data_IF_416849448092
#
_entry.id   IF_416849448092
#
_cell.length_a   1.000
_cell.length_b   1.000
_cell.length_c   1.000
_cell.angle_alpha   90.00
_cell.angle_beta   90.00
_cell.angle_gamma   90.00
#
_symmetry.space_group_name_H-M   'P 1'
#
loop_
_entity.id
_entity.type
_entity.pdbx_description
1 polymer ?
#
# COMPACT_ATOMS: atom_id res chain seq x y z
N UNK A 1 -7.39 -24.51 -11.90
CA UNK A 1 -6.62 -24.06 -12.55
C UNK A 1 -6.91 -22.32 -13.38
N UNK A 2 -8.30 -22.54 -14.24
CA UNK A 2 -8.80 -22.12 -14.75
C UNK A 2 -9.50 -21.13 -13.16
N UNK A 3 -10.29 -21.55 -12.21
CA UNK A 3 -10.91 -19.95 -11.38
C UNK A 3 -9.62 -19.66 -10.74
N UNK A 4 -8.53 -20.38 -10.61
CA UNK A 4 -7.52 -19.16 -9.58
C UNK A 4 -7.17 -18.19 -10.75
N UNK A 5 -6.67 -18.57 -12.02
CA UNK A 5 -6.50 -17.29 -13.00
C UNK A 5 -7.81 -16.53 -13.29
N UNK A 6 -9.32 -16.96 -13.18
CA UNK A 6 -10.11 -15.76 -13.16
C UNK A 6 -10.17 -15.27 -12.13
N UNK A 7 -10.21 -16.02 -11.26
CA UNK A 7 -10.35 -15.04 -9.34
C UNK A 7 -9.19 -13.71 -9.51
N UNK A 8 -8.06 -13.78 -10.14
CA UNK A 8 -6.78 -13.72 -10.21
C UNK A 8 -6.77 -11.94 -10.83
N UNK A 9 -7.68 -12.50 -12.42
CA UNK A 9 -7.49 -11.55 -13.21
C UNK A 9 -9.08 -10.45 -12.39
N UNK A 10 -10.14 -11.26 -12.16
CA UNK A 10 -11.17 -10.37 -11.47
C UNK A 10 -10.56 -9.39 -10.33
N UNK A 11 -9.40 -9.71 -9.31
CA UNK A 11 -8.99 -8.99 -8.53
C UNK A 11 -8.38 -7.64 -8.88
N UNK A 12 -7.67 -8.03 -10.12
CA UNK A 12 -6.87 -6.90 -11.07
C UNK A 12 -7.77 -5.96 -11.38
N UNK A 13 -8.64 -6.63 -12.34
CA UNK A 13 -9.91 -5.70 -12.70
C UNK A 13 -10.80 -4.81 -11.73
N UNK A 14 -10.85 -5.41 -10.59
CA UNK A 14 -11.55 -4.72 -9.33
C UNK A 14 -10.48 -3.56 -8.96
N UNK A 15 -9.29 -3.81 -9.02
CA UNK A 15 -7.97 -3.01 -8.45
C UNK A 15 -8.18 -1.91 -9.12
N UNK A 16 -7.97 -1.94 -10.33
CA UNK A 16 -7.67 -1.33 -11.62
C UNK A 16 -9.21 -0.19 -11.70
N UNK A 17 -10.58 -0.79 -11.55
CA UNK A 17 -11.63 -0.17 -11.56
C UNK A 17 -11.55 0.84 -10.25
N UNK A 18 -11.27 0.56 -9.21
CA UNK A 18 -10.89 1.08 -8.11
C UNK A 18 -9.78 2.45 -8.23
N UNK A 19 -9.15 1.92 -8.62
CA UNK A 19 -8.05 2.96 -8.93
C UNK A 19 -8.40 4.32 -9.57
N UNK A 20 -8.85 3.78 -10.51
CA UNK A 20 -9.72 4.82 -11.59
C UNK A 20 -10.46 5.60 -11.61
N UNK A 21 -11.82 4.73 -10.36
CA UNK A 21 -12.89 5.68 -9.83
C UNK A 21 -12.41 6.83 -8.93
N UNK A 22 -13.39 7.95 -9.81
CA UNK A 22 -13.94 8.92 -9.75
C UNK A 22 -13.39 9.92 -8.19
N UNK A 23 -13.78 8.99 -7.27
CA UNK A 23 -13.64 9.32 -5.57
C UNK A 23 -12.54 8.57 -5.32
N UNK A 24 -11.85 7.68 -5.76
CA UNK A 24 -10.14 7.16 -5.52
C UNK A 24 -9.35 8.24 -5.87
N UNK A 25 -9.58 8.74 -7.33
CA UNK A 25 -8.84 10.09 -8.25
C UNK A 25 -8.88 10.95 -7.29
N UNK A 26 -10.17 11.29 -6.95
CA UNK A 26 -10.29 12.76 -5.73
C UNK A 26 -9.75 12.54 -4.57
N UNK A 27 -9.24 11.55 -3.58
CA UNK A 27 -8.48 11.28 -2.53
C UNK A 27 -7.08 11.29 -2.89
N UNK A 28 -6.49 11.18 -3.76
CA UNK A 28 -5.11 11.06 -4.35
C UNK A 28 -4.41 12.50 -4.99
N UNK A 29 -5.84 13.34 -5.23
CA UNK A 29 -5.62 14.64 -5.20
C UNK A 29 -5.76 15.39 -4.65
N UNK A 30 -6.73 15.21 -3.08
CA UNK A 30 -6.28 15.73 -1.94
C UNK A 30 -4.89 15.23 -0.94
N UNK A 31 -4.63 14.47 -1.42
CA UNK A 31 -3.41 13.87 -0.51
C UNK A 31 -1.92 14.66 -0.89
N UNK A 32 -2.30 14.76 -2.92
CA UNK A 32 -1.27 15.44 -3.17
C UNK A 32 -1.02 17.35 -2.91
N UNK A 33 -2.69 17.88 -2.41
CA UNK A 33 -2.89 19.17 -2.07
C UNK A 33 -2.53 19.30 -0.91
N UNK A 34 -2.10 18.07 0.15
CA UNK A 34 -1.53 18.75 2.12
C UNK A 34 -0.24 18.35 2.23
N UNK A 35 0.04 17.66 0.74
CA UNK A 35 2.15 17.40 1.43
C UNK A 35 2.85 18.92 0.72
N UNK A 36 3.53 19.15 1.71
CA UNK A 36 4.04 20.50 1.56
C UNK A 36 5.16 20.30 0.37
N UNK A 37 5.33 20.92 -0.52
CA UNK A 37 6.15 21.05 -1.57
C UNK A 37 6.99 22.58 -1.69
N UNK A 38 8.03 22.44 -2.38
CA UNK A 38 8.53 23.43 -3.02
C UNK A 38 8.31 24.21 -3.94
N UNK A 39 8.42 23.14 -5.01
CA UNK A 39 7.11 22.69 -6.11
C UNK A 39 6.01 22.41 -6.20
N UNK A 40 4.76 23.42 -6.60
CA UNK A 40 3.63 22.58 -6.41
C UNK A 40 3.28 21.35 -7.93
N UNK A 41 4.07 21.39 -8.35
CA UNK A 41 4.21 20.49 -10.19
C UNK A 41 5.08 19.12 -9.67
N UNK A 42 5.80 18.70 -8.60
CA UNK A 42 6.45 17.78 -8.37
C UNK A 42 7.06 17.92 -7.14
N UNK A 43 7.57 16.58 -6.82
CA UNK A 43 7.79 16.07 -5.07
C UNK A 43 9.44 15.85 -5.20
N UNK A 44 10.26 16.12 -4.98
CA UNK A 44 11.48 16.15 -4.39
C UNK A 44 11.25 14.41 -3.67
N UNK A 45 12.74 13.86 -3.78
CA UNK A 45 12.70 12.80 -2.78
C UNK A 45 12.76 13.29 -1.22
N UNK A 46 13.46 14.56 -0.92
CA UNK A 46 13.41 14.64 0.95
C UNK A 46 12.49 14.89 0.72
N UNK A 47 10.96 15.68 0.16
CA UNK A 47 9.65 15.63 0.77
C UNK A 47 8.88 14.23 0.29
N UNK A 48 9.37 13.62 -0.54
CA UNK A 48 8.61 11.88 -0.74
C UNK A 48 8.77 11.48 0.78
N UNK A 49 10.08 11.41 1.28
CA UNK A 49 10.74 10.62 2.48
C UNK A 49 9.97 11.09 3.71
N UNK A 50 9.80 12.31 3.70
CA UNK A 50 9.26 13.02 4.67
C UNK A 50 7.74 12.94 4.95
N UNK A 51 6.80 12.52 3.83
CA UNK A 51 5.99 12.72 3.91
C UNK A 51 5.31 11.13 4.48
N UNK A 52 5.98 10.09 3.61
CA UNK A 52 6.21 8.73 3.64
C UNK A 52 6.69 7.94 5.52
N UNK A 53 7.40 8.94 5.84
CA UNK A 53 7.80 8.57 6.90
C UNK A 53 6.58 8.56 8.19
N UNK A 54 6.17 10.00 8.10
CA UNK A 54 4.95 10.48 8.87
C UNK A 54 3.54 9.05 8.75
N UNK A 55 3.43 9.11 7.60
CA UNK A 55 2.57 7.99 7.14
C UNK A 55 2.89 6.61 8.23
N UNK A 56 4.09 6.34 8.04
CA UNK A 56 4.42 4.87 8.67
C UNK A 56 4.48 4.83 10.19
N UNK A 57 5.61 6.14 10.37
CA UNK A 57 5.33 6.54 11.90
C UNK A 57 3.90 6.19 12.55
N UNK A 58 2.93 7.06 12.03
CA UNK A 58 1.37 6.98 12.57
C UNK A 58 0.92 5.56 12.32
N UNK A 59 0.80 5.04 11.39
CA UNK A 59 0.40 3.95 10.68
C UNK A 59 1.21 2.41 11.87
N UNK A 60 2.35 2.61 11.87
CA UNK A 60 2.70 1.56 12.64
C UNK A 60 3.35 1.66 13.79
N UNK A 61 3.82 0.78 14.38
CA UNK A 61 4.30 0.66 15.90
C UNK A 61 5.67 0.18 15.83
N UNK A 62 6.29 -0.20 17.37
CA UNK A 62 7.73 -0.35 17.55
C UNK A 62 8.55 0.34 16.24
N UNK A 63 8.79 1.88 16.14
CA UNK A 63 9.59 2.42 15.16
C UNK A 63 10.85 2.18 15.65
N UNK A 64 11.15 2.11 14.47
CA UNK A 64 13.10 1.91 14.07
C UNK A 64 13.42 3.00 13.07
N UNK A 65 14.67 4.11 13.29
CA UNK A 65 14.97 4.48 12.26
C UNK A 65 15.54 3.80 11.06
N UNK A 66 16.58 3.16 11.44
CA UNK A 66 17.24 2.20 10.19
C UNK A 66 16.29 1.77 9.38
N UNK A 67 15.50 0.76 9.75
CA UNK A 67 14.17 0.00 9.30
C UNK A 67 13.33 1.22 8.54
N UNK A 68 13.31 2.53 8.79
CA UNK A 68 12.08 3.48 8.48
C UNK A 68 13.47 3.72 6.93
N UNK A 69 14.36 4.23 6.96
CA UNK A 69 15.15 4.41 5.91
C UNK A 69 15.34 3.61 5.18
N UNK A 70 15.40 2.30 5.25
CA UNK A 70 15.25 1.38 4.16
C UNK A 70 14.37 1.08 3.71
N UNK A 71 13.07 1.57 4.32
CA UNK A 71 12.16 0.99 3.92
C UNK A 71 11.57 2.63 2.43
N UNK A 72 12.08 3.20 3.21
CA UNK A 72 11.92 4.53 2.13
C UNK A 72 13.00 4.65 1.17
N UNK A 73 14.09 3.82 0.78
CA UNK A 73 14.91 3.57 -0.02
C UNK A 73 14.28 3.08 -0.96
N UNK A 74 13.80 1.72 -0.13
CA UNK A 74 12.82 0.83 -1.09
C UNK A 74 11.67 1.48 -2.21
N UNK A 75 11.25 2.49 -1.44
CA UNK A 75 9.78 2.74 -2.15
C UNK A 75 10.05 3.66 -2.84
N UNK A 76 11.36 4.65 -2.90
CA UNK A 76 11.87 5.71 -3.29
C UNK A 76 12.30 5.08 -4.78
N UNK A 77 12.93 3.93 -4.81
CA UNK A 77 13.47 3.23 -6.18
C UNK A 77 12.41 2.81 -6.53
N UNK A 78 11.55 2.38 -5.90
CA UNK A 78 9.95 1.68 -6.75
C UNK A 78 9.15 2.74 -7.24
N UNK A 79 9.05 3.92 -6.71
CA UNK A 79 8.45 5.24 -7.45
C UNK A 79 8.63 6.01 -8.48
N UNK A 80 9.71 6.41 -7.82
CA UNK A 80 10.80 7.44 -8.70
C UNK A 80 11.15 6.64 -10.02
N UNK A 81 11.90 5.00 -9.95
CA UNK A 81 12.97 4.48 -10.83
C UNK A 81 13.90 5.76 -11.01
N UNK A 82 13.94 6.02 -12.16
CA UNK A 82 15.11 6.76 -12.66
C UNK A 82 15.05 7.83 -12.99
N UNK A 83 13.87 8.77 -12.04
CA UNK A 83 13.16 10.22 -12.20
C UNK A 83 13.86 10.27 -11.13
N UNK A 84 14.33 11.79 -10.56
CA UNK A 84 14.66 12.59 -9.80
C UNK A 84 13.65 13.09 -8.87
N UNK A 85 12.74 13.70 -9.58
CA UNK A 85 11.36 13.91 -8.84
C UNK A 85 10.03 13.61 -9.36
N UNK A 86 8.91 13.49 -8.66
CA UNK A 86 7.73 12.34 -8.81
C UNK A 86 6.72 13.36 -9.01
N UNK A 87 6.27 13.27 -10.15
CA UNK A 87 5.02 14.23 -10.69
C UNK A 87 3.45 13.72 -10.06
N UNK A 88 2.79 14.68 -10.59
CA UNK A 88 1.29 14.08 -9.44
C UNK A 88 1.21 12.57 -10.42
N UNK A 89 1.24 12.19 -11.66
CA UNK A 89 0.80 10.93 -11.93
C UNK A 89 1.17 9.79 -10.87
N UNK A 90 2.64 9.90 -10.98
CA UNK A 90 3.36 8.84 -10.42
C UNK A 90 3.34 8.54 -8.56
N UNK A 91 2.97 9.80 -8.29
CA UNK A 91 2.11 9.98 -6.65
C UNK A 91 0.86 9.63 -6.55
N UNK A 92 0.14 9.13 -7.76
CA UNK A 92 -1.00 8.63 -7.81
C UNK A 92 -0.79 7.11 -7.55
N UNK A 93 -0.05 6.65 -8.43
CA UNK A 93 0.67 5.23 -8.21
C UNK A 93 1.03 4.91 -7.06
N UNK A 94 1.63 5.97 -6.42
CA UNK A 94 2.37 5.26 -5.31
C UNK A 94 1.71 5.72 -4.10
N UNK A 95 0.96 6.49 -3.82
CA UNK A 95 -0.05 6.78 -3.03
C UNK A 95 -1.08 5.45 -2.63
N UNK A 96 -1.57 5.29 -3.78
CA UNK A 96 -2.48 4.41 -4.02
C UNK A 96 -1.59 2.70 -3.71
N UNK A 97 -0.72 2.13 -4.01
CA UNK A 97 0.00 1.22 -3.89
C UNK A 97 -0.15 0.97 -2.29
N UNK A 98 0.60 2.28 -1.66
CA UNK A 98 0.86 3.04 0.07
C UNK A 98 -0.29 2.15 0.97
N UNK A 99 -1.68 2.86 0.66
CA UNK A 99 -3.05 2.38 1.07
C UNK A 99 -3.52 1.23 0.50
N UNK A 100 -3.16 0.30 -0.65
CA UNK A 100 -2.97 -1.01 -0.62
C UNK A 100 -2.40 -2.02 0.05
N UNK A 101 -1.45 -1.43 0.41
CA UNK A 101 -0.76 -2.17 2.01
C UNK A 101 -1.42 -2.23 3.15
N UNK A 102 -2.76 -1.49 3.44
CA UNK A 102 -3.81 -1.10 4.25
C UNK A 102 -4.91 -1.60 4.03
N UNK A 103 -5.42 -2.02 3.25
CA UNK A 103 -6.54 -2.66 2.81
C UNK A 103 -6.79 -4.25 3.14
N UNK A 104 -7.53 -4.52 3.34
CA UNK A 104 -8.16 -6.17 3.73
C UNK A 104 -9.01 -6.47 2.78
N UNK A 105 -9.59 -5.65 2.01
CA UNK A 105 -10.60 -6.39 1.17
C UNK A 105 -10.63 -4.77 0.24
N UNK A 106 -10.98 -5.92 -1.08
CA UNK A 106 -10.27 -5.25 -2.16
C UNK A 106 -12.08 -4.32 -2.94
N UNK A 107 -12.50 -3.33 -1.89
CA UNK A 107 -13.71 -2.83 -2.09
C UNK A 107 -13.77 -1.11 -2.26
N UNK A 108 -14.33 -0.35 -3.03
CA UNK A 108 -14.42 1.10 -3.12
C UNK A 108 -14.30 1.71 -1.57
N UNK A 109 -15.13 1.28 -0.90
CA UNK A 109 -15.16 1.73 0.61
C UNK A 109 -14.35 0.98 1.78
N UNK A 110 -12.83 0.13 1.60
CA UNK A 110 -12.19 -0.23 2.07
C UNK A 110 -11.01 0.95 1.59
N UNK A 111 -10.76 1.26 0.71
CA UNK A 111 -9.74 2.27 -0.12
C UNK A 111 -9.95 3.29 0.29
N UNK A 112 -11.48 4.13 0.33
CA UNK A 112 -11.98 5.39 0.80
C UNK A 112 -11.48 5.32 2.30
N UNK A 113 -11.84 4.30 3.30
CA UNK A 113 -11.36 4.74 5.13
C UNK A 113 -9.61 4.71 4.83
N UNK A 114 -9.04 3.68 3.82
CA UNK A 114 -7.75 4.12 4.37
C UNK A 114 -7.02 5.26 3.31
N UNK A 115 -7.57 5.85 3.03
CA UNK A 115 -7.56 7.57 2.10
C UNK A 115 -7.83 8.69 3.29
N UNK A 116 -8.96 7.96 3.74
CA UNK A 116 -9.62 9.00 5.06
C UNK A 116 -8.26 9.44 5.93
N UNK A 117 -7.56 7.88 6.63
CA UNK A 117 -6.86 7.94 7.78
C UNK A 117 -5.42 9.02 7.10
N UNK A 118 -5.02 8.08 5.85
CA UNK A 118 -3.68 9.12 5.11
C UNK A 118 -3.61 10.12 5.13
N UNK A 119 -4.94 11.12 4.98
CA UNK A 119 -5.18 12.62 4.41
C UNK A 119 -5.61 13.30 6.29
N UNK A 120 -5.96 12.66 7.27
CA UNK A 120 -6.16 12.79 8.48
C UNK A 120 -4.89 12.61 8.97
N UNK A 121 -4.04 12.42 8.85
CA UNK A 121 -2.72 12.23 8.94
C UNK A 121 -2.04 13.14 8.15
N UNK A 122 -2.11 13.48 6.93
CA UNK A 122 -0.96 14.68 5.65
C UNK A 122 -1.48 16.03 6.56
N UNK A 123 -3.04 16.09 7.02
CA UNK A 123 -3.91 17.43 7.49
C UNK A 123 -3.08 17.87 8.74
N UNK A 124 -1.90 16.96 9.65
CA UNK A 124 -1.67 17.40 10.87
C UNK A 124 -2.78 17.24 11.73
N UNK A 125 -3.98 16.93 11.27
CA UNK A 125 -5.12 16.91 12.36
C UNK A 125 -4.70 15.43 13.17
N UNK A 126 -4.47 15.73 15.01
CA UNK A 126 -4.09 14.64 15.52
C UNK A 126 -5.47 13.42 15.82
N UNK A 127 -4.93 12.28 14.72
CA UNK A 127 -5.66 11.48 15.00
C UNK A 127 -6.27 10.85 16.44
N UNK A 128 -7.12 11.41 17.05
CA UNK A 128 -7.53 10.88 18.75
C UNK A 128 -8.34 9.20 17.69
N UNK A 129 -7.71 8.54 18.75
CA UNK A 129 -8.12 7.00 18.02
C UNK A 129 -9.56 7.28 19.16
N UNK A 130 -10.31 6.56 18.00
CA UNK A 130 -11.80 6.55 18.16
C UNK A 130 -12.47 5.55 19.21
N UNK A 131 -12.71 6.44 20.80
CA UNK A 131 -12.70 5.86 22.06
C UNK A 131 -14.72 5.85 21.30
N UNK A 132 -14.86 4.65 20.70
CA UNK A 132 -16.50 4.24 20.96
C UNK A 132 -16.29 3.35 21.70
N UNK A 133 -17.24 3.63 22.96
CA UNK A 133 -17.58 2.87 23.67
C UNK A 133 -18.98 2.07 22.95
N UNK A 134 -18.67 0.90 22.51
CA UNK A 134 -19.74 -0.13 22.00
C UNK A 134 -18.82 -1.35 21.92
N UNK A 135 -19.06 -1.99 21.90
CA UNK A 135 -18.09 -3.46 21.96
C UNK A 135 -18.27 -4.09 20.73
N UNK A 136 -17.38 -3.54 19.73
CA UNK A 136 -16.33 -4.80 19.24
C UNK A 136 -15.09 -4.85 19.16
N UNK A 137 -14.52 -6.01 19.67
CA UNK A 137 -12.97 -6.51 19.74
C UNK A 137 -11.99 -6.34 18.73
N UNK A 138 -12.27 -5.17 18.10
CA UNK A 138 -11.24 -4.47 16.71
C UNK A 138 -10.34 -3.39 17.81
N UNK A 139 -9.24 -3.99 18.74
CA UNK A 139 -8.38 -2.93 19.31
C UNK A 139 -6.80 -3.04 17.87
N UNK A 140 -7.38 -2.11 16.57
CA UNK A 140 -6.98 -1.67 15.76
C UNK A 140 -4.90 -2.45 15.64
N UNK A 141 -5.12 -3.53 15.20
CA UNK A 141 -3.73 -4.38 15.02
C UNK A 141 -3.33 -2.85 14.15
N UNK A 142 -2.13 -2.55 14.45
CA UNK A 142 -1.13 -1.22 13.96
C UNK A 142 -0.06 -2.55 14.29
N UNK A 143 0.20 -3.06 12.44
CA UNK A 143 1.55 -3.64 12.49
C UNK A 143 2.39 -2.84 12.79
N UNK A 144 4.10 -3.96 13.38
CA UNK A 144 5.16 -2.89 13.58
C UNK A 144 6.03 -2.45 12.18
N UNK A 145 6.68 -1.33 12.42
CA UNK A 145 7.49 -0.89 11.40
C UNK A 145 8.35 -1.98 10.28
N UNK A 146 8.62 -2.71 10.93
CA UNK A 146 9.24 -4.47 10.53
C UNK A 146 8.44 -5.19 10.27
N UNK A 147 7.26 -5.52 10.43
CA UNK A 147 6.15 -6.30 10.01
C UNK A 147 5.54 -5.71 8.71
N UNK A 148 5.68 -4.27 8.48
CA UNK A 148 5.70 -3.74 7.36
C UNK A 148 6.70 -3.83 6.17
N UNK A 149 8.12 -3.61 6.82
CA UNK A 149 8.77 -3.92 5.37
C UNK A 149 8.60 -5.14 5.09
N UNK A 150 9.01 -6.47 6.30
CA UNK A 150 8.41 -8.35 5.57
C UNK A 150 7.46 -7.75 4.73
N UNK A 151 6.41 -7.21 4.81
CA UNK A 151 5.45 -7.11 3.67
C UNK A 151 5.80 -6.61 2.67
N UNK A 152 6.33 -5.29 2.72
CA UNK A 152 6.56 -4.53 1.66
C UNK A 152 7.84 -5.41 0.03
N UNK A 153 8.92 -6.49 0.97
CA UNK A 153 9.33 -7.12 0.33
C UNK A 153 8.55 -8.43 -0.09
N UNK A 154 8.18 -8.77 0.61
CA UNK A 154 6.88 -9.64 -0.01
C UNK A 154 6.16 -9.50 -1.32
N UNK A 155 5.58 -8.32 -1.18
CA UNK A 155 5.02 -7.67 -2.33
C UNK A 155 5.81 -8.03 -3.54
N UNK A 156 6.81 -7.23 -3.50
CA UNK A 156 8.29 -7.14 -4.53
C UNK A 156 8.28 -8.28 -5.17
N UNK A 157 8.63 -9.24 -4.46
CA UNK A 157 8.83 -10.89 -4.70
C UNK A 157 7.35 -11.48 -5.44
N UNK A 158 6.20 -11.30 -4.68
CA UNK A 158 5.07 -11.91 -5.65
C UNK A 158 5.26 -11.26 -6.80
N UNK A 159 4.93 -9.63 -7.00
CA UNK A 159 5.27 -8.50 -8.35
C UNK A 159 6.28 -9.04 -9.61
N UNK A 160 7.22 -9.48 -9.01
CA UNK A 160 8.65 -10.13 -9.90
C UNK A 160 7.80 -11.57 -10.38
N UNK A 161 7.51 -12.52 -9.60
CA UNK A 161 6.64 -13.66 -10.04
C UNK A 161 5.14 -13.37 -10.97
N UNK A 162 4.67 -12.09 -11.20
CA UNK A 162 3.35 -11.80 -11.94
C UNK A 162 2.31 -12.06 -11.22
N UNK A 163 2.39 -12.04 -9.75
CA UNK A 163 1.34 -13.19 -9.09
C UNK A 163 0.91 -11.35 -7.83
N UNK A 164 0.01 -10.32 -8.40
CA UNK A 164 -0.59 -9.80 -7.87
C UNK A 164 -1.72 -9.60 -6.94
N UNK A 165 -2.24 -10.46 -6.05
CA UNK A 165 -3.10 -11.08 -5.58
C UNK A 165 -4.05 -10.21 -4.34
N UNK A 166 -3.37 -9.15 -3.73
CA UNK A 166 -3.90 -8.41 -2.63
C UNK A 166 -2.41 -8.15 -1.87
N UNK A 167 -2.68 -6.78 -1.48
CA UNK A 167 -1.16 -6.56 -0.75
C UNK A 167 -0.77 -6.04 0.66
N UNK A 168 -2.19 -6.33 1.09
CA UNK A 168 -2.35 -6.51 2.67
C UNK A 168 -1.17 -6.51 3.32
N UNK A 169 -0.91 -5.86 4.40
CA UNK A 169 0.09 -6.32 5.32
C UNK A 169 0.07 -7.73 6.27
N UNK A 170 -1.62 -8.01 6.57
CA UNK A 170 -1.86 -9.03 7.00
C UNK A 170 -2.26 -10.23 5.78
N UNK A 171 -2.41 -9.69 4.36
CA UNK A 171 -2.31 -10.97 3.92
C UNK A 171 -1.12 -12.11 3.72
N UNK A 172 -1.64 -13.66 3.71
CA UNK A 172 -0.85 -14.67 4.36
C UNK A 172 -0.65 -15.13 2.36
N UNK A 173 0.40 -15.06 2.05
CA UNK A 173 0.73 -15.49 0.88
C UNK A 173 0.85 -17.21 0.60
N UNK A 174 1.19 -17.13 1.30
CA UNK A 174 1.56 -18.69 2.00
C UNK A 174 0.46 -19.21 1.72
N UNK A 175 -0.55 -19.26 2.93
CA UNK A 175 -1.71 -19.33 2.76
C UNK A 175 -2.45 -19.16 1.51
N UNK A 176 -2.52 -18.58 1.03
CA UNK A 176 -3.13 -18.17 -0.41
C UNK A 176 -2.70 -18.89 -1.10
N UNK A 177 -0.70 -19.45 -1.31
CA UNK A 177 -0.61 -20.53 -2.32
C UNK A 177 -0.75 -21.58 -1.82
N UNK A 178 -1.13 -22.23 -0.14
CA UNK A 178 -1.54 -22.99 0.04
C UNK A 178 -2.50 -23.76 -0.26
N UNK A 179 -3.77 -23.00 -0.56
CA UNK A 179 -4.86 -23.05 -0.48
C UNK A 179 -5.16 -23.14 -2.27
N UNK A 180 -4.82 -22.25 -3.16
CA UNK A 180 -4.55 -22.40 -4.76
C UNK A 180 -3.61 -22.25 -5.18
N UNK A 181 -2.27 -22.65 -5.07
CA UNK A 181 -0.90 -22.28 -5.71
C UNK A 181 -0.35 -23.89 -5.38
N UNK A 182 -0.83 -25.31 -4.76
CA UNK A 182 -0.01 -26.57 -4.76
C UNK A 182 0.15 -26.92 -5.20
N UNK A 183 -0.53 -26.81 -6.81
CA UNK A 183 0.00 -27.79 -8.33
C UNK A 183 1.14 -27.23 -8.84
N UNK A 184 2.14 -26.19 -8.45
CA UNK A 184 2.99 -25.51 -9.43
C UNK A 184 4.56 -26.04 -9.07
N UNK A 185 4.83 -26.73 -7.97
CA UNK A 185 6.01 -27.05 -7.46
C UNK A 185 6.35 -28.28 -8.15
N UNK A 186 5.97 -28.83 -9.36
CA UNK A 186 6.37 -30.66 -9.50
C UNK A 186 5.79 -30.75 -11.34
N UNK A 187 5.88 -29.36 -12.49
CA UNK A 187 6.20 -29.63 -13.58
C UNK A 187 7.20 -29.78 -13.96
N UNK A 188 8.09 -30.84 -14.78
CA UNK A 188 9.22 -30.51 -15.06
C UNK A 188 9.14 -29.82 -16.38
N UNK A 189 10.27 -29.22 -16.94
CA UNK A 189 10.46 -28.28 -17.96
C UNK A 189 10.07 -29.67 -19.08
N UNK A 190 9.56 -29.04 -20.35
CA UNK A 190 9.19 -29.68 -21.21
C UNK A 190 10.38 -29.46 -22.35
N UNK A 191 10.74 -30.59 -22.87
CA UNK A 191 11.85 -30.63 -23.74
C UNK A 191 10.87 -30.23 -25.42
#
# INVERSE_FOLDING_TARGET
MEQVKHFHEYLLRQRTQIRNHRQTLQEMKRCWKLVPRADPEVMSREEYEGMYSTLLYEMTICWDEETNDVVLAKMWQRDASAFSNLDFNRFCCSIFYFAEMWVQEITQDAYVRIFSIIRTILSGQDFAPVSSSAETSDSAFKPTLESFDDAFDRERDMESMNLNIGKSITFDAKKYFQHFGALYAHSPSPE
#
